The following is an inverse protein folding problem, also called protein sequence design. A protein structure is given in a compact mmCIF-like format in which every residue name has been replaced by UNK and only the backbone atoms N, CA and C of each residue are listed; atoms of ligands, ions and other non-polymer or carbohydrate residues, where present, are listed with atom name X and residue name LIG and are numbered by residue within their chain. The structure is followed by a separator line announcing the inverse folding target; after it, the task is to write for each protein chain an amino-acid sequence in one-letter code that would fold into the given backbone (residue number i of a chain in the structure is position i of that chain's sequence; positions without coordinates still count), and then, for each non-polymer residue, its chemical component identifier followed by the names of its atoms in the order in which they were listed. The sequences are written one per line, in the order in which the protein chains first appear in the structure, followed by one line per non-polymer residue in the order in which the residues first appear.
data_IF_400990637372
#
_entry.id   IF_400990637372
#
_cell.length_a   1.000
_cell.length_b   1.000
_cell.length_c   1.000
_cell.angle_alpha   90.00
_cell.angle_beta   90.00
_cell.angle_gamma   90.00
#
_symmetry.space_group_name_H-M   'P 1'
#
loop_
_entity.id
_entity.type
_entity.pdbx_description
1 polymer ?
#
# COMPACT_ATOMS: atom_id res chain seq x y z
N UNK A 1 1.61 -11.40 -34.18
CA UNK A 1 2.92 -11.31 -32.90
C UNK A 1 2.77 -9.68 -32.57
N UNK A 2 1.44 -9.71 -31.47
CA UNK A 2 1.77 -8.58 -30.12
C UNK A 2 2.70 -8.09 -29.73
N UNK A 3 3.41 -6.70 -30.01
CA UNK A 3 4.36 -6.40 -29.06
C UNK A 3 4.49 -6.59 -27.61
N UNK A 4 5.87 -7.57 -26.98
CA UNK A 4 5.71 -7.53 -25.60
C UNK A 4 5.81 -6.31 -25.09
N UNK A 5 4.85 -5.66 -24.27
CA UNK A 5 4.80 -4.74 -24.08
C UNK A 5 4.96 -5.33 -22.56
N UNK A 6 6.54 -4.75 -22.04
CA UNK A 6 6.81 -4.28 -20.41
C UNK A 6 5.97 -3.39 -19.82
N UNK A 7 4.89 -3.70 -19.01
CA UNK A 7 4.54 -2.81 -17.76
C UNK A 7 5.42 -2.18 -16.84
N UNK A 8 5.91 -1.35 -17.01
CA UNK A 8 6.82 -0.07 -16.60
C UNK A 8 6.72 0.44 -16.08
N UNK A 9 6.63 0.03 -14.08
CA UNK A 9 6.01 1.03 -13.05
C UNK A 9 6.92 2.25 -13.12
N UNK A 10 7.02 3.18 -13.23
CA UNK A 10 7.68 4.51 -12.86
C UNK A 10 6.47 5.43 -11.65
N UNK A 11 7.68 5.40 -10.82
CA UNK A 11 7.06 5.52 -9.41
C UNK A 11 7.77 6.78 -9.17
N UNK A 12 7.27 8.14 -9.44
CA UNK A 12 8.21 9.65 -8.48
C UNK A 12 7.86 9.80 -7.42
N UNK A 13 8.99 9.54 -6.68
CA UNK A 13 9.23 10.32 -5.21
C UNK A 13 9.71 11.69 -5.18
N UNK A 14 9.48 12.01 -4.04
CA UNK A 14 9.87 13.45 -3.78
C UNK A 14 11.52 13.35 -3.97
N UNK A 15 12.21 14.21 -4.86
CA UNK A 15 13.48 14.02 -4.73
C UNK A 15 14.74 14.64 -3.89
N UNK A 16 14.00 15.08 -2.89
CA UNK A 16 13.79 15.93 -1.60
C UNK A 16 14.05 14.73 -0.84
N UNK A 17 13.70 13.73 -0.78
CA UNK A 17 14.12 13.03 0.28
C UNK A 17 15.26 12.93 1.32
N UNK A 18 15.17 12.54 2.91
CA UNK A 18 16.67 13.05 3.54
C UNK A 18 17.37 11.67 3.34
N UNK A 19 18.72 12.26 3.28
CA UNK A 19 19.58 11.41 3.08
C UNK A 19 19.88 10.48 4.49
N UNK A 20 19.81 8.91 4.32
CA UNK A 20 20.22 8.08 5.48
C UNK A 20 21.42 7.97 5.66
N UNK A 21 21.75 8.06 7.16
CA UNK A 21 23.51 7.51 7.16
C UNK A 21 23.33 5.31 6.67
N UNK A 22 24.55 5.26 5.94
CA UNK A 22 23.77 4.32 5.57
C UNK A 22 25.82 3.26 5.98
N UNK A 23 25.65 1.66 6.42
CA UNK A 23 26.81 1.14 7.03
C UNK A 23 26.47 -0.30 6.10
N UNK A 24 28.08 -0.12 5.94
CA UNK A 24 28.17 -1.34 4.58
C UNK A 24 28.20 -2.84 5.55
N UNK A 25 28.26 -3.59 5.22
CA UNK A 25 28.36 -5.08 5.89
C UNK A 25 29.00 -6.02 4.79
N UNK A 26 30.15 -6.88 5.47
CA UNK A 26 30.79 -7.92 4.92
C UNK A 26 30.29 -8.99 5.24
N UNK A 27 29.93 -10.19 4.75
CA UNK A 27 30.13 -11.19 5.13
C UNK A 27 31.14 -11.99 5.10
N UNK A 28 31.01 -13.06 6.49
CA UNK A 28 32.62 -13.05 7.35
C UNK A 28 33.40 -14.00 6.66
N UNK A 29 33.39 -14.70 5.44
CA UNK A 29 34.04 -15.18 4.69
C UNK A 29 34.10 -14.36 3.22
N UNK A 30 34.27 -13.10 2.90
CA UNK A 30 33.94 -12.62 1.65
C UNK A 30 35.26 -11.13 2.19
N UNK A 31 35.61 -10.58 1.12
CA UNK A 31 36.33 -9.06 1.28
C UNK A 31 35.48 -8.29 0.49
N UNK A 32 34.71 -8.54 -0.12
CA UNK A 32 33.45 -7.12 -0.61
C UNK A 32 32.02 -7.39 0.12
N UNK A 33 31.60 -6.23 0.46
CA UNK A 33 29.87 -5.88 1.42
C UNK A 33 29.28 -6.24 0.39
N UNK A 34 28.33 -7.04 1.01
CA UNK A 34 27.26 -7.89 0.25
C UNK A 34 25.87 -7.77 1.05
N UNK A 35 26.24 -6.59 1.65
CA UNK A 35 24.78 -6.08 2.52
C UNK A 35 25.40 -4.61 2.83
N UNK A 36 24.50 -3.96 3.27
CA UNK A 36 24.14 -2.70 3.58
C UNK A 36 22.61 -1.72 4.39
N UNK A 37 22.85 -1.15 5.32
CA UNK A 37 21.51 -0.72 6.44
C UNK A 37 21.79 0.61 6.59
N UNK A 38 20.38 1.34 6.62
CA UNK A 38 19.95 2.21 7.46
C UNK A 38 18.70 1.96 8.64
N UNK A 39 18.42 3.02 8.97
CA UNK A 39 17.96 3.12 10.38
C UNK A 39 16.63 2.14 10.20
N UNK A 40 16.30 1.98 9.08
CA UNK A 40 14.54 1.54 8.89
C UNK A 40 14.62 0.22 7.41
N UNK A 41 15.59 -0.04 7.28
CA UNK A 41 16.02 -0.54 5.44
C UNK A 41 17.37 -1.11 5.87
N UNK A 42 17.19 -2.70 5.26
CA UNK A 42 18.68 -3.15 4.70
C UNK A 42 18.39 -3.24 3.20
N UNK A 43 19.68 -3.61 2.70
CA UNK A 43 20.04 -4.19 1.15
C UNK A 43 20.95 -5.06 1.21
N UNK A 44 20.63 -6.21 0.74
CA UNK A 44 21.06 -7.64 0.76
C UNK A 44 21.33 -7.98 -0.59
N UNK A 45 22.64 -8.08 -1.21
CA UNK A 45 22.74 -8.53 -2.96
C UNK A 45 22.89 -10.19 -2.41
N UNK A 46 21.62 -10.90 -3.35
CA UNK A 46 21.26 -12.14 -3.60
C UNK A 46 21.05 -11.61 -5.61
N UNK A 47 21.89 -11.85 -6.22
CA UNK A 47 22.09 -11.96 -7.69
C UNK A 47 20.42 -13.25 -8.16
N UNK A 48 19.88 -12.92 -9.03
CA UNK A 48 19.15 -13.21 -9.58
C UNK A 48 17.68 -13.94 -8.27
N UNK A 49 17.29 -13.20 -7.67
CA UNK A 49 16.35 -12.99 -6.37
C UNK A 49 14.93 -13.48 -7.38
N UNK A 50 14.11 -14.24 -7.44
CA UNK A 50 12.66 -14.35 -8.63
C UNK A 50 13.17 -14.47 -9.28
N UNK A 51 14.07 -15.25 -10.34
CA UNK A 51 14.08 -16.22 -11.47
C UNK A 51 13.89 -17.05 -11.00
N UNK A 52 13.49 -17.85 -9.76
CA UNK A 52 13.03 -18.98 -9.38
C UNK A 52 11.72 -19.47 -10.12
N UNK A 53 10.92 -18.15 -10.45
CA UNK A 53 9.44 -18.17 -10.91
C UNK A 53 9.67 -18.65 -12.30
N UNK A 54 10.72 -18.12 -13.05
CA UNK A 54 10.65 -18.95 -14.50
C UNK A 54 10.55 -20.70 -14.47
N UNK A 55 10.94 -21.41 -13.70
CA UNK A 55 10.62 -22.63 -13.77
C UNK A 55 9.84 -22.85 -12.38
N UNK A 56 9.73 -22.53 -11.27
CA UNK A 56 8.34 -22.74 -10.57
C UNK A 56 7.29 -21.86 -10.33
N UNK A 57 6.83 -20.59 -10.92
CA UNK A 57 5.69 -19.97 -11.27
C UNK A 57 5.46 -19.05 -10.36
N UNK A 58 4.63 -18.59 -10.05
CA UNK A 58 4.46 -16.96 -9.50
C UNK A 58 4.48 -16.78 -8.16
N UNK A 59 4.23 -18.16 -7.22
CA UNK A 59 5.10 -18.52 -5.86
C UNK A 59 6.11 -18.45 -5.66
N UNK A 60 6.88 -18.65 -6.69
CA UNK A 60 8.86 -19.52 -6.39
C UNK A 60 9.38 -18.36 -6.43
N UNK A 61 9.83 -17.98 -4.85
CA UNK A 61 10.68 -16.99 -4.76
C UNK A 61 12.13 -17.52 -3.70
N UNK A 62 12.82 -17.07 -3.75
CA UNK A 62 13.81 -17.48 -2.62
C UNK A 62 13.83 -17.12 -1.28
N UNK A 63 12.41 -16.81 -1.02
CA UNK A 63 12.68 -16.44 0.37
C UNK A 63 13.12 -16.90 1.45
N UNK A 64 13.58 -18.07 1.37
CA UNK A 64 14.38 -19.12 2.79
C UNK A 64 15.76 -18.50 2.69
N UNK A 65 16.64 -18.48 1.30
CA UNK A 65 17.81 -18.21 1.08
C UNK A 65 17.94 -16.22 1.60
N UNK A 66 16.75 -15.64 1.23
CA UNK A 66 17.02 -13.88 1.61
C UNK A 66 16.76 -14.10 2.91
N UNK A 67 16.48 -14.84 3.45
CA UNK A 67 15.64 -14.83 5.48
C UNK A 67 17.25 -14.96 5.70
N UNK A 68 17.93 -15.94 5.74
CA UNK A 68 18.78 -16.66 6.18
C UNK A 68 20.35 -15.33 6.13
N UNK A 69 20.32 -15.26 4.85
CA UNK A 69 20.92 -14.13 4.78
C UNK A 69 20.91 -12.62 5.58
N UNK A 70 19.61 -12.25 5.72
CA UNK A 70 19.36 -11.29 6.76
C UNK A 70 19.47 -11.65 8.00
N UNK A 71 19.77 -12.72 8.57
CA UNK A 71 19.77 -13.17 9.70
C UNK A 71 21.53 -13.49 10.04
N UNK A 72 22.39 -13.61 8.90
CA UNK A 72 23.70 -13.77 9.33
C UNK A 72 24.26 -12.37 9.89
N UNK A 73 23.24 -11.29 9.58
CA UNK A 73 23.64 -9.85 9.76
C UNK A 73 22.79 -9.12 11.02
N UNK A 74 21.52 -9.18 11.61
CA UNK A 74 20.68 -8.93 11.96
C UNK A 74 20.17 -9.72 12.97
N UNK A 75 19.40 -8.94 14.13
CA UNK A 75 18.64 -9.70 14.73
C UNK A 75 17.54 -10.57 14.56
N UNK A 76 17.34 -11.87 15.27
CA UNK A 76 16.07 -12.62 15.05
C UNK A 76 14.95 -12.16 15.92
N UNK A 77 14.14 -10.48 15.59
CA UNK A 77 13.02 -10.47 16.62
C UNK A 77 11.93 -9.55 15.56
N UNK A 78 12.11 -10.01 14.02
CA UNK A 78 10.98 -9.83 12.99
C UNK A 78 9.89 -10.82 13.02
N UNK A 79 8.67 -10.31 13.28
CA UNK A 79 7.49 -11.21 12.66
C UNK A 79 7.37 -11.29 11.17
N UNK A 80 7.80 -10.02 10.71
CA UNK A 80 7.80 -9.91 9.02
C UNK A 80 8.97 -9.59 8.67
N UNK A 81 9.18 -10.40 7.55
CA UNK A 81 10.44 -9.94 6.47
C UNK A 81 10.20 -9.72 5.36
N UNK A 82 9.69 -8.15 4.76
CA UNK A 82 9.47 -7.62 3.44
C UNK A 82 10.68 -7.52 2.47
N UNK A 83 10.17 -8.30 1.63
CA UNK A 83 11.43 -8.04 0.66
C UNK A 83 11.21 -7.32 -0.51
N UNK A 84 11.69 -6.38 -1.38
CA UNK A 84 11.49 -5.68 -1.69
C UNK A 84 12.06 -5.74 -3.14
N UNK A 85 12.60 -6.27 -4.03
CA UNK A 85 13.55 -6.71 -5.22
C UNK A 85 13.28 -5.30 -6.06
N UNK A 86 14.77 -4.85 -6.26
CA UNK A 86 15.29 -3.61 -6.70
C UNK A 86 14.68 -3.85 -8.28
N UNK A 87 14.73 -5.10 -8.87
CA UNK A 87 14.53 -5.32 -10.40
C UNK A 87 12.93 -6.13 -10.05
N UNK A 88 11.81 -5.69 -10.30
CA UNK A 88 10.78 -6.07 -10.57
C UNK A 88 10.92 -7.76 -10.99
N UNK A 89 10.12 -8.63 -10.35
CA UNK A 89 10.06 -10.25 -10.99
C UNK A 89 9.61 -10.37 -11.99
N UNK A 90 9.88 -11.39 -12.68
CA UNK A 90 8.89 -11.62 -14.67
C UNK A 90 7.33 -12.43 -13.61
N UNK A 91 6.28 -12.29 -14.52
CA UNK A 91 5.12 -12.63 -13.76
C UNK A 91 4.14 -12.05 -13.29
N UNK A 92 2.81 -11.66 -13.05
CA UNK A 92 1.73 -10.89 -12.79
C UNK A 92 1.77 -10.74 -11.44
N UNK A 93 2.06 -11.37 -10.44
CA UNK A 93 2.11 -10.94 -9.10
C UNK A 93 3.24 -10.07 -8.15
N UNK A 94 2.69 -8.82 -8.25
CA UNK A 94 3.08 -7.67 -7.78
C UNK A 94 3.35 -7.43 -6.39
N UNK A 95 2.88 -8.50 -5.74
CA UNK A 95 2.75 -8.53 -4.18
C UNK A 95 2.43 -9.60 -3.47
N UNK A 96 2.97 -10.12 -2.29
CA UNK A 96 2.44 -11.52 -2.05
C UNK A 96 2.59 -11.78 -0.57
N UNK A 97 1.74 -12.21 0.48
CA UNK A 97 1.94 -12.42 1.91
C UNK A 97 1.87 -14.34 1.98
N UNK A 98 3.38 -14.76 2.49
CA UNK A 98 3.38 -15.95 2.85
C UNK A 98 3.78 -16.25 4.20
N UNK A 99 2.70 -17.00 4.98
CA UNK A 99 2.20 -17.18 6.49
C UNK A 99 3.13 -18.11 6.78
N UNK A 100 4.49 -17.87 7.08
CA UNK A 100 5.58 -19.04 7.95
C UNK A 100 5.25 -19.59 9.17
N UNK A 101 4.30 -18.91 9.96
CA UNK A 101 4.06 -19.64 11.65
C UNK A 101 2.31 -18.92 11.70
N UNK A 102 1.67 -19.60 12.13
CA UNK A 102 0.31 -19.16 12.60
C UNK A 102 -0.09 -20.43 13.75
N UNK A 103 0.00 -19.55 14.86
CA UNK A 103 -0.49 -20.63 15.88
C UNK A 103 -2.05 -19.62 16.69
N UNK A 104 -2.74 -19.04 15.78
CA UNK A 104 -3.77 -18.54 15.74
C UNK A 104 -5.26 -19.64 15.73
N UNK A 105 -6.08 -20.44 16.05
CA UNK A 105 -6.93 -20.84 16.11
C UNK A 105 -8.19 -20.00 15.72
N UNK A 106 -9.21 -20.32 15.10
CA UNK A 106 -10.40 -19.93 15.25
C UNK A 106 -10.45 -18.82 14.04
N UNK A 107 -9.50 -18.54 12.87
CA UNK A 107 -9.68 -17.16 12.48
C UNK A 107 -10.14 -17.93 10.63
N UNK A 108 -10.05 -19.18 10.62
CA UNK A 108 -9.87 -19.75 9.55
C UNK A 108 -8.85 -20.02 8.53
N UNK A 109 -7.77 -20.16 9.43
CA UNK A 109 -6.33 -19.89 8.48
C UNK A 109 -5.81 -21.42 9.13
N UNK A 110 -5.30 -22.54 7.97
CA UNK A 110 -4.56 -23.34 9.45
C UNK A 110 -3.27 -23.44 10.42
N UNK A 111 -2.94 -24.07 11.11
CA UNK A 111 -2.08 -24.26 12.01
C UNK A 111 -0.51 -24.28 11.75
N UNK A 112 0.28 -23.31 11.50
CA UNK A 112 1.50 -23.59 10.21
C UNK A 112 2.42 -23.67 11.58
N UNK A 113 4.23 -24.34 11.51
CA UNK A 113 5.24 -23.45 11.42
C UNK A 113 6.40 -23.70 10.17
N UNK A 114 6.81 -23.05 9.73
CA UNK A 114 7.59 -23.37 8.91
C UNK A 114 8.64 -22.34 9.11
N UNK A 115 9.02 -22.02 10.54
CA UNK A 115 10.47 -20.87 10.84
C UNK A 115 11.42 -21.87 10.58
N UNK A 116 11.64 -22.96 11.26
CA UNK A 116 13.01 -23.84 10.52
C UNK A 116 13.83 -23.73 9.04
N UNK A 117 12.68 -23.34 7.92
CA UNK A 117 13.17 -23.15 6.92
C UNK A 117 13.36 -21.32 6.28
N UNK A 118 13.17 -20.55 7.09
CA UNK A 118 13.44 -19.05 7.20
C UNK A 118 14.85 -19.25 8.18
N UNK A 119 15.24 -19.93 8.70
CA UNK A 119 16.56 -19.26 10.20
C UNK A 119 16.12 -18.54 11.23
N UNK A 120 14.68 -18.82 11.50
CA UNK A 120 14.18 -18.26 12.60
C UNK A 120 13.46 -18.67 13.70
N UNK A 121 13.21 -18.22 14.89
CA UNK A 121 12.36 -18.69 15.98
C UNK A 121 11.77 -17.68 16.29
N UNK A 122 11.55 -16.76 15.45
CA UNK A 122 10.02 -15.45 15.61
C UNK A 122 9.06 -15.27 14.45
N UNK A 123 10.15 -15.40 13.24
CA UNK A 123 9.01 -15.14 12.09
C UNK A 123 7.86 -15.63 11.76
N UNK A 124 6.76 -14.83 11.66
CA UNK A 124 5.35 -15.15 11.13
C UNK A 124 4.45 -14.76 10.09
N UNK A 125 5.79 -14.03 9.42
CA UNK A 125 5.23 -14.29 7.33
C UNK A 125 6.47 -13.33 6.98
N UNK A 126 6.43 -14.07 5.13
CA UNK A 126 7.55 -13.31 4.28
C UNK A 126 6.48 -12.58 3.69
N UNK A 127 6.86 -11.56 3.17
CA UNK A 127 6.25 -10.45 1.88
C UNK A 127 7.12 -10.27 0.96
N UNK A 128 6.47 -10.22 0.05
CA UNK A 128 6.86 -9.86 -1.34
C UNK A 128 5.89 -7.67 -1.14
N UNK A 129 6.75 -6.95 -1.88
CA UNK A 129 6.22 -5.66 -2.09
C UNK A 129 7.10 -5.28 -3.24
N UNK A 130 6.80 -5.39 -4.47
CA UNK A 130 7.28 -4.89 -5.53
C UNK A 130 7.89 -3.23 -5.20
N UNK A 131 8.78 -3.16 -5.49
CA UNK A 131 9.67 -1.31 -5.01
C UNK A 131 8.49 -0.45 -5.70
N UNK A 132 7.82 -0.36 -6.43
CA UNK A 132 6.55 0.33 -6.85
C UNK A 132 5.26 0.55 -6.04
N UNK A 133 5.40 -0.63 -5.28
CA UNK A 133 4.17 -0.71 -4.09
C UNK A 133 4.86 -1.00 -3.06
N UNK A 134 6.04 -0.76 -2.14
CA UNK A 134 6.31 -0.30 -0.85
C UNK A 134 5.60 1.03 -0.53
N UNK A 135 5.75 1.77 -0.94
CA UNK A 135 5.37 3.26 -0.47
C UNK A 135 3.96 3.36 -0.72
N UNK A 136 3.27 2.02 -0.88
CA UNK A 136 1.59 2.11 -1.14
C UNK A 136 0.77 1.70 0.41
N UNK A 137 0.25 2.78 0.56
CA UNK A 137 -0.46 2.28 2.20
C UNK A 137 -1.17 1.19 2.34
N UNK A 138 -1.88 1.25 1.33
CA UNK A 138 -2.68 -0.10 0.61
C UNK A 138 -2.04 -1.48 0.58
N UNK A 139 -1.90 -1.32 -0.42
CA UNK A 139 -0.56 -2.64 -0.38
C UNK A 139 -0.18 -3.10 0.86
N UNK A 140 0.80 -2.61 2.19
CA UNK A 140 1.47 -2.80 2.79
C UNK A 140 0.30 -3.40 3.64
N UNK A 141 -0.73 -2.43 4.25
CA UNK A 141 -1.82 -2.71 4.98
C UNK A 141 -2.32 -4.58 4.93
N UNK A 142 -2.65 -4.63 3.29
CA UNK A 142 -3.16 -5.27 2.71
C UNK A 142 -2.86 -6.60 3.16
N UNK A 143 -1.16 -6.88 2.58
CA UNK A 143 0.03 -7.70 2.94
C UNK A 143 -0.29 -8.47 4.36
N UNK A 144 0.04 -7.31 4.91
CA UNK A 144 0.23 -7.50 6.29
C UNK A 144 -1.06 -8.21 7.06
N UNK A 145 -2.09 -8.10 6.91
CA UNK A 145 -3.62 -8.51 7.02
C UNK A 145 -3.50 -9.58 7.10
N UNK A 146 -2.91 -10.58 5.91
CA UNK A 146 -2.87 -11.79 5.67
C UNK A 146 -2.32 -12.73 6.70
N UNK A 147 -1.49 -12.69 7.99
CA UNK A 147 -1.29 -12.71 8.63
C UNK A 147 -2.38 -13.55 9.76
N UNK A 148 -3.92 -12.91 9.82
CA UNK A 148 -4.60 -12.36 10.57
C UNK A 148 -6.19 -13.20 9.75
N UNK A 149 -5.56 -13.70 8.96
CA UNK A 149 -6.79 -14.34 7.35
C UNK A 149 -7.77 -13.64 6.83
N UNK A 150 -7.63 -14.24 5.98
CA UNK A 150 -8.81 -14.31 4.56
C UNK A 150 -9.49 -15.29 4.48
N UNK A 151 -8.79 -16.53 4.59
CA UNK A 151 -9.85 -17.92 4.39
C UNK A 151 -11.20 -18.61 5.43
N UNK A 152 -11.73 -17.69 5.76
CA UNK A 152 -12.51 -18.06 6.96
C UNK A 152 -14.39 -18.61 6.13
N UNK A 153 -13.90 -18.35 4.53
CA UNK A 153 -14.73 -19.39 3.55
C UNK A 153 -16.32 -18.29 3.94
N UNK A 154 -16.49 -17.34 3.70
CA UNK A 154 -17.77 -16.82 3.79
C UNK A 154 -18.88 -17.07 3.28
N UNK A 155 -18.25 -17.40 2.31
CA UNK A 155 -19.64 -18.46 1.25
C UNK A 155 -19.78 -19.26 1.85
N UNK A 156 -19.14 -20.29 2.05
CA UNK A 156 -19.47 -21.64 2.43
C UNK A 156 -20.11 -21.32 3.91
N UNK A 157 -19.84 -20.51 4.65
CA UNK A 157 -20.45 -20.30 5.98
C UNK A 157 -22.30 -19.90 5.82
N UNK A 158 -22.21 -19.03 4.54
CA UNK A 158 -23.43 -18.42 4.53
C UNK A 158 -24.16 -19.18 2.96
N UNK A 159 -24.07 -20.47 2.82
CA UNK A 159 -24.54 -21.58 1.31
C UNK A 159 -24.66 -20.67 0.25
N UNK A 160 -23.32 -19.98 0.09
CA UNK A 160 -23.51 -19.33 -1.20
C UNK A 160 -22.47 -19.62 -1.96
N UNK A 161 -22.41 -19.81 -3.37
CA UNK A 161 -21.91 -20.22 -4.26
C UNK A 161 -20.94 -19.31 -4.37
N UNK A 162 -19.23 -20.15 -4.31
CA UNK A 162 -18.31 -18.61 -4.24
C UNK A 162 -17.75 -17.78 -5.90
N UNK A 163 -18.38 -16.99 -6.16
CA UNK A 163 -17.66 -16.46 -7.75
C UNK A 163 -17.01 -14.89 -7.42
N UNK A 164 -16.25 -14.81 -8.61
CA UNK A 164 -15.75 -13.40 -8.93
C UNK A 164 -14.21 -13.34 -8.82
N UNK A 165 -13.32 -12.63 -8.23
CA UNK A 165 -12.09 -12.50 -8.27
C UNK A 165 -11.67 -13.52 -7.28
N UNK A 166 -10.74 -14.43 -7.77
CA UNK A 166 -9.72 -15.53 -7.00
C UNK A 166 -10.59 -15.78 -5.68
N UNK A 167 -11.85 -16.36 -6.46
CA UNK A 167 -13.15 -16.89 -5.39
C UNK A 167 -12.57 -18.22 -4.54
N UNK A 168 -11.53 -19.29 -4.30
CA UNK A 168 -10.99 -20.02 -3.72
C UNK A 168 -10.17 -18.82 -2.47
N UNK A 169 -9.77 -17.98 -2.74
CA UNK A 169 -8.92 -17.32 -2.02
C UNK A 169 -9.04 -16.17 -1.48
N UNK A 170 -10.20 -15.44 -1.97
CA UNK A 170 -11.01 -14.34 -1.72
C UNK A 170 -12.07 -13.94 -0.99
N UNK A 171 -12.55 -12.79 -0.27
CA UNK A 171 -13.42 -12.83 1.09
C UNK A 171 -14.93 -12.66 -0.22
N UNK A 172 -15.93 -13.29 -0.02
CA UNK A 172 -16.94 -12.53 -1.05
C UNK A 172 -17.52 -11.66 -0.84
N UNK A 173 -18.02 -11.17 -2.29
CA UNK A 173 -19.16 -10.05 -2.11
C UNK A 173 -20.02 -9.83 -0.74
N UNK A 174 -19.71 -8.95 0.32
CA UNK A 174 -20.12 -8.71 1.25
C UNK A 174 -20.27 -7.29 1.94
N UNK A 175 -21.46 -6.93 3.07
CA UNK A 175 -21.95 -5.87 3.55
C UNK A 175 -22.03 -5.99 4.78
N UNK A 176 -20.95 -5.17 5.89
CA UNK A 176 -19.91 -4.54 5.57
C UNK A 176 -19.17 -5.38 4.64
N UNK A 177 -18.39 -4.97 4.04
CA UNK A 177 -17.10 -5.46 3.56
C UNK A 177 -15.66 -5.21 3.45
N UNK A 178 -15.73 -3.71 3.05
CA UNK A 178 -14.62 -2.38 3.12
C UNK A 178 -13.19 -3.20 4.01
N UNK A 179 -12.07 -3.50 3.42
CA UNK A 179 -10.89 -4.08 3.87
C UNK A 179 -10.87 -5.11 4.52
N UNK A 180 -11.78 -6.60 4.46
CA UNK A 180 -11.52 -7.93 4.73
C UNK A 180 -10.53 -8.19 3.58
N UNK A 181 -9.54 -8.61 3.96
CA UNK A 181 -8.52 -9.57 3.08
C UNK A 181 -9.39 -9.93 1.66
N UNK A 182 -8.96 -9.67 1.13
CA UNK A 182 -9.38 -10.52 -0.28
C UNK A 182 -10.53 -10.00 -0.60
N UNK A 183 -10.84 -8.86 -0.06
CA UNK A 183 -12.66 -8.71 -0.65
C UNK A 183 -12.98 -8.65 -2.36
N UNK A 184 -13.93 -9.12 -3.31
CA UNK A 184 -14.02 -8.87 -4.74
C UNK A 184 -13.96 -6.98 -5.06
N UNK A 185 -13.98 -6.72 -3.63
CA UNK A 185 -14.11 -4.60 -3.25
C UNK A 185 -12.76 -4.59 -3.07
N UNK A 186 -12.18 -3.61 -3.38
CA UNK A 186 -10.94 -2.57 -3.60
C UNK A 186 -11.06 -2.26 -1.75
N UNK A 187 -10.44 -2.20 -0.99
CA UNK A 187 -10.65 -1.31 0.15
C UNK A 187 -11.23 0.16 0.10
N UNK A 188 -10.88 0.80 -0.81
CA UNK A 188 -11.64 1.87 -1.44
C UNK A 188 -12.99 2.27 -1.67
N UNK A 189 -13.69 0.80 -1.98
CA UNK A 189 -15.19 0.73 -2.01
C UNK A 189 -15.47 -0.12 -1.06
N UNK A 190 -16.73 0.18 -0.37
CA UNK A 190 -17.50 -0.56 0.77
C UNK A 190 -19.07 -0.47 -0.50
N UNK A 191 -20.08 -1.92 0.28
CA UNK A 191 -21.31 -2.23 0.10
C UNK A 191 -22.10 -1.31 1.23
N UNK A 192 -22.48 -0.01 1.05
CA UNK A 192 -23.86 0.34 1.85
C UNK A 192 -25.34 0.20 1.90
N UNK A 193 -26.08 -0.02 2.51
CA UNK A 193 -27.60 -0.53 2.82
C UNK A 193 -28.23 1.17 3.27
N UNK A 194 -28.96 1.38 2.34
CA UNK A 194 -29.63 2.40 1.89
C UNK A 194 -31.30 2.12 1.88
N UNK A 195 -32.46 2.80 2.69
CA UNK A 195 -33.56 2.77 2.96
C UNK A 195 -34.24 3.73 1.40
N UNK A 196 -34.95 3.58 0.91
CA UNK A 196 -36.05 3.69 -0.17
C UNK A 196 -37.45 3.92 0.49
N UNK A 197 -38.05 4.55 -0.17
CA UNK A 197 -40.24 4.05 -0.28
C UNK A 197 -40.09 2.51 -0.29
N UNK A 198 -39.24 2.09 -1.23
CA UNK A 198 -39.96 0.72 -2.25
C UNK A 198 -39.21 -0.39 -1.22
N UNK A 199 -38.24 0.00 -0.44
CA UNK A 199 -37.93 -0.64 1.19
C UNK A 199 -36.08 -0.73 0.69
N UNK A 200 -35.34 -1.42 1.36
CA UNK A 200 -33.90 -1.30 1.10
C UNK A 200 -33.07 -1.56 0.05
N UNK A 201 -32.18 -0.97 -0.38
CA UNK A 201 -31.39 -1.20 -1.53
C UNK A 201 -29.53 -1.30 -1.27
N UNK A 202 -28.99 -1.99 -1.79
CA UNK A 202 -27.29 -2.21 -1.22
C UNK A 202 -26.53 -1.20 -2.42
N UNK A 203 -26.03 0.19 -2.64
CA UNK A 203 -25.13 0.43 -3.20
C UNK A 203 -23.47 0.43 -3.12
N UNK A 204 -22.79 0.30 -4.20
CA UNK A 204 -21.57 0.81 -3.52
C UNK A 204 -21.46 2.27 -3.07
N UNK A 205 -20.44 2.20 -2.30
CA UNK A 205 -20.77 3.65 -1.70
C UNK A 205 -18.47 4.02 -1.53
N UNK A 206 -18.18 5.13 -1.53
CA UNK A 206 -16.78 5.05 -1.41
C UNK A 206 -16.44 4.54 0.24
N UNK A 207 -15.04 4.26 0.74
CA UNK A 207 -14.75 3.95 1.79
C UNK A 207 -14.58 5.23 2.57
N UNK A 208 -15.22 5.38 3.68
CA UNK A 208 -14.38 6.62 4.71
C UNK A 208 -13.15 6.58 5.25
N UNK A 209 -12.24 8.02 4.88
CA UNK A 209 -11.11 7.93 5.46
C UNK A 209 -11.22 8.10 7.21
N UNK A 210 -10.09 7.85 7.35
CA UNK A 210 -9.13 6.73 7.15
C UNK A 210 -9.82 5.34 6.99
N UNK A 211 -9.39 4.64 6.08
CA UNK A 211 -9.45 3.47 5.63
C UNK A 211 -9.22 2.88 6.21
N UNK A 212 -9.97 1.63 7.58
CA UNK A 212 -9.58 0.89 8.34
C UNK A 212 -9.62 -0.70 8.20
N UNK A 213 -9.44 -1.12 9.11
CA UNK A 213 -9.96 -2.52 9.41
C UNK A 213 -11.19 -3.07 9.61
N UNK A 214 -11.65 -3.68 8.51
CA UNK A 214 -12.88 -4.65 9.54
C UNK A 214 -12.61 -5.13 10.81
N UNK A 215 -14.01 -5.03 11.02
CA UNK A 215 -14.29 -5.28 12.98
C UNK A 215 -13.81 -6.98 12.74
N UNK A 216 -14.24 -7.65 11.84
CA UNK A 216 -13.97 -9.07 11.53
C UNK A 216 -12.49 -9.01 11.60
N UNK A 217 -11.87 -8.51 10.72
CA UNK A 217 -10.58 -8.35 10.62
C UNK A 217 -9.53 -7.64 11.98
N UNK A 218 -10.08 -7.04 13.15
CA UNK A 218 -9.82 -6.76 13.89
C UNK A 218 -10.01 -8.05 14.94
N UNK A 219 -11.08 -8.36 15.11
CA UNK A 219 -11.20 -10.29 16.12
C UNK A 219 -10.62 -10.96 15.69
N UNK A 220 -10.33 -11.16 14.45
CA UNK A 220 -8.68 -12.13 14.17
C UNK A 220 -7.82 -11.79 14.46
N UNK A 221 -7.40 -10.34 14.81
CA UNK A 221 -5.92 -10.06 15.84
C UNK A 221 -6.24 -9.97 17.07
N UNK A 222 -7.70 -10.57 17.33
CA UNK A 222 -7.83 -10.59 18.61
C UNK A 222 -7.81 -8.89 19.45
N UNK A 223 -8.18 -8.53 18.93
CA UNK A 223 -8.93 -6.82 19.28
C UNK A 223 -10.04 -6.39 19.57
N UNK A 224 -11.29 -7.18 19.36
CA UNK A 224 -12.62 -7.20 19.15
C UNK A 224 -13.09 -8.25 19.37
N UNK A 225 -14.06 -8.59 20.71
CA UNK A 225 -15.00 -9.86 21.13
C UNK A 225 -16.01 -10.07 20.44
N UNK A 226 -16.28 -10.87 20.38
CA UNK A 226 -17.18 -11.51 19.24
C UNK A 226 -18.64 -10.61 19.16
N UNK A 227 -19.34 -9.80 20.06
CA UNK A 227 -20.25 -9.32 20.80
C UNK A 227 -20.22 -7.72 19.72
N UNK A 228 -18.65 -7.25 19.54
CA UNK A 228 -18.46 -6.11 18.40
C UNK A 228 -18.31 -6.33 17.06
N UNK A 229 -18.61 -7.81 16.85
CA UNK A 229 -18.69 -7.80 15.17
C UNK A 229 -20.22 -7.86 14.44
N UNK A 230 -20.32 -6.96 13.65
CA UNK A 230 -21.67 -6.79 12.95
C UNK A 230 -21.96 -8.30 12.41
N UNK A 231 -23.26 -7.94 11.89
CA UNK A 231 -23.89 -8.98 11.02
C UNK A 231 -23.11 -8.77 9.38
N UNK A 232 -23.04 -9.81 9.05
CA UNK A 232 -22.14 -9.95 7.26
C UNK A 232 -23.32 -10.19 6.23
N UNK A 233 -23.93 -9.54 5.91
CA UNK A 233 -24.71 -9.54 4.74
C UNK A 233 -23.50 -10.32 3.36
N UNK A 234 -23.95 -11.79 3.06
CA UNK A 234 -23.05 -11.93 2.01
C UNK A 234 -24.10 -12.21 0.87
N UNK A 235 -23.61 -11.81 -0.53
CA UNK A 235 -24.86 -11.72 -1.55
C UNK A 235 -24.81 -13.06 -2.26
N UNK A 236 -26.29 -13.27 -3.21
CA UNK A 236 -25.93 -14.80 -3.39
C UNK A 236 -24.97 -14.55 -4.93
N UNK A 237 -25.82 -13.10 -5.23
CA UNK A 237 -24.90 -12.88 -7.39
C UNK A 237 -23.52 -12.23 -6.89
N UNK A 238 -22.37 -13.37 -6.90
CA UNK A 238 -21.34 -12.90 -6.33
C UNK A 238 -20.31 -12.27 -8.11
N UNK A 239 -20.86 -12.51 -9.13
CA UNK A 239 -20.27 -12.51 -10.39
C UNK A 239 -20.83 -10.96 -10.86
N UNK A 240 -21.43 -9.93 -10.15
CA UNK A 240 -21.94 -8.88 -10.81
C UNK A 240 -20.73 -8.06 -10.70
N UNK A 241 -19.47 -8.19 -10.60
CA UNK A 241 -18.15 -7.50 -10.40
C UNK A 241 -17.17 -7.95 -11.28
N UNK A 242 -17.02 -7.92 -13.07
CA UNK A 242 -15.97 -8.79 -13.66
C UNK A 242 -14.55 -9.33 -12.70
N UNK A 243 -14.30 -10.50 -12.57
CA UNK A 243 -13.07 -10.95 -11.84
C UNK A 243 -11.67 -10.29 -12.90
N UNK A 244 -12.37 -9.92 -14.25
CA UNK A 244 -10.42 -9.11 -14.60
C UNK A 244 -10.80 -7.52 -14.97
N UNK A 245 -11.74 -7.24 -14.15
CA UNK A 245 -11.57 -5.65 -14.60
C UNK A 245 -12.20 -4.47 -13.27
N UNK A 246 -12.64 -4.90 -12.35
CA UNK A 246 -13.60 -3.74 -11.57
C UNK A 246 -13.69 -4.17 -10.29
N UNK A 247 -12.37 -3.46 -9.53
CA UNK A 247 -12.05 -4.13 -8.34
C UNK A 247 -12.83 -2.81 -7.56
N UNK A 248 -13.51 -1.73 -8.10
CA UNK A 248 -13.55 -0.31 -7.99
C UNK A 248 -15.19 0.44 -8.90
N UNK A 249 -15.48 -0.56 -8.37
CA UNK A 249 -17.04 -0.12 -9.06
C UNK A 249 -17.40 1.02 -9.04
N UNK A 250 -17.97 1.96 -9.64
CA UNK A 250 -18.75 3.11 -9.85
C UNK A 250 -19.25 3.55 -8.05
N UNK A 251 -19.57 4.68 -7.54
CA UNK A 251 -20.11 5.34 -6.67
C UNK A 251 -21.72 5.15 -6.84
N UNK A 252 -22.34 4.55 -6.35
CA UNK A 252 -23.89 4.79 -6.33
C UNK A 252 -24.52 3.25 -7.01
N UNK A 253 -23.55 2.35 -7.76
CA UNK A 253 -23.70 1.51 -8.34
C UNK A 253 -24.76 0.30 -7.75
N UNK A 254 -26.25 0.10 -7.78
CA UNK A 254 -26.89 -1.11 -7.29
C UNK A 254 -26.31 -2.58 -7.06
N UNK A 255 -26.40 -2.86 -5.71
CA UNK A 255 -26.45 -4.98 -5.88
C UNK A 255 -27.42 -5.13 -6.08
N UNK A 256 -27.53 -6.29 -7.00
CA UNK A 256 -28.43 -6.93 -7.32
C UNK A 256 -28.73 -8.66 -6.90
N UNK A 257 -29.71 -8.81 -6.53
CA UNK A 257 -29.99 -10.44 -6.41
C UNK A 257 -30.05 -10.45 -4.79
N UNK A 258 -30.62 -11.73 -4.46
CA UNK A 258 -30.86 -12.29 -3.00
C UNK A 258 -29.79 -12.38 -2.06
N UNK A 259 -29.46 -12.10 -0.80
CA UNK A 259 -28.47 -12.14 -0.05
C UNK A 259 -28.81 -12.86 0.99
N UNK A 260 -27.87 -13.90 2.30
CA UNK A 260 -28.13 -14.28 3.31
C UNK A 260 -26.97 -13.04 4.24
N UNK A 261 -27.44 -13.76 5.90
CA UNK A 261 -26.87 -12.90 7.04
C UNK A 261 -26.40 -13.85 7.71
N UNK A 262 -25.09 -13.68 8.03
CA UNK A 262 -24.49 -14.55 9.12
C UNK A 262 -23.94 -13.67 9.98
N UNK A 263 -23.69 -14.22 11.25
CA UNK A 263 -22.95 -13.48 12.54
C UNK A 263 -21.97 -13.79 12.54
N UNK A 264 -21.19 -13.75 14.17
CA UNK A 264 -20.39 -14.26 14.35
C UNK A 264 -20.03 -15.44 15.21
N UNK A 265 -21.65 -15.68 15.42
CA UNK A 265 -21.96 -17.09 16.21
C UNK A 265 -21.77 -18.35 14.90
N UNK A 266 -21.98 -17.76 13.86
CA UNK A 266 -22.23 -19.03 12.22
C UNK A 266 -20.48 -19.13 12.10
N UNK A 267 -19.57 -17.91 12.02
CA UNK A 267 -18.72 -17.96 12.18
C UNK A 267 -17.54 -18.94 13.43
N UNK A 268 -17.80 -18.72 14.33
CA UNK A 268 -17.46 -19.21 15.56
C UNK A 268 -17.63 -21.15 15.49
N UNK A 269 -19.02 -21.08 15.16
CA UNK A 269 -19.74 -22.53 14.54
C UNK A 269 -18.57 -22.96 13.38
N UNK A 270 -18.33 -22.34 12.62
CA UNK A 270 -17.37 -23.56 11.32
C UNK A 270 -16.01 -23.36 11.49
N UNK A 271 -15.82 -22.59 12.77
CA UNK A 271 -13.84 -22.61 13.09
C UNK A 271 -13.76 -22.40 14.23
N UNK A 272 -14.74 -22.75 15.56
CA UNK A 272 -13.90 -22.72 16.33
C UNK A 272 -14.22 -21.26 17.11
N UNK A 273 -13.95 -20.98 18.15
CA UNK A 273 -13.60 -19.99 18.60
C UNK A 273 -12.28 -19.19 18.91
N UNK A 274 -11.91 -17.76 18.38
CA UNK A 274 -10.59 -17.22 18.37
C UNK A 274 -9.49 -17.57 19.66
N UNK A 275 -8.62 -18.18 19.75
CA UNK A 275 -7.90 -18.79 20.49
C UNK A 275 -6.19 -18.69 19.83
N UNK A 276 -5.39 -17.56 20.52
CA UNK A 276 -3.50 -17.77 20.49
C UNK A 276 -3.07 -16.35 20.50
N UNK A 277 -1.77 -15.84 20.33
CA UNK A 277 -1.19 -14.62 20.87
C UNK A 277 -2.09 -13.13 20.06
N UNK A 278 -1.99 -11.86 21.06
CA UNK A 278 -2.59 -10.95 20.83
C UNK A 278 -0.98 -10.40 20.26
N UNK A 279 -1.24 -9.37 19.10
CA UNK A 279 0.03 -8.67 19.21
C UNK A 279 -0.19 -7.57 19.27
N UNK A 280 -0.17 -6.36 20.40
CA UNK A 280 -0.13 -4.62 20.11
C UNK A 280 0.98 -4.13 19.72
N UNK A 281 2.17 -4.72 19.38
CA UNK A 281 3.21 -4.45 18.47
C UNK A 281 4.13 -5.23 17.40
N UNK A 282 4.16 -5.24 16.15
CA UNK A 282 5.05 -5.91 14.93
C UNK A 282 6.13 -5.14 14.89
N UNK A 283 7.19 -5.83 14.54
CA UNK A 283 8.41 -5.59 14.13
C UNK A 283 8.92 -6.22 12.87
N UNK A 284 8.82 -5.38 11.80
CA UNK A 284 8.67 -5.55 10.15
C UNK A 284 10.03 -5.22 10.01
N UNK A 285 11.10 -5.76 8.99
CA UNK A 285 12.30 -5.46 8.94
C UNK A 285 11.73 -5.56 7.05
N UNK A 286 12.37 -4.42 6.46
CA UNK A 286 12.23 -3.83 4.91
C UNK A 286 13.70 -4.24 4.29
N UNK A 287 13.43 -5.38 3.46
CA UNK A 287 14.89 -5.92 2.68
C UNK A 287 14.75 -5.67 1.70
N UNK A 288 15.30 -4.59 0.97
CA UNK A 288 15.30 -4.49 -0.18
C UNK A 288 17.00 -5.58 -1.03
N UNK A 289 16.16 -5.82 -1.89
CA UNK A 289 16.95 -7.54 -2.50
C UNK A 289 17.52 -7.08 -3.64
N UNK A 290 18.42 -7.29 -4.45
CA UNK A 290 19.26 -6.69 -5.64
C UNK A 290 20.37 -7.66 -6.25
N UNK A 291 20.84 -7.48 -7.43
CA UNK A 291 22.06 -7.62 -7.77
C UNK A 291 23.69 -7.36 -7.55
N UNK A 292 23.46 -6.20 -6.59
CA UNK A 292 24.60 -5.27 -6.43
C UNK A 292 23.96 -4.40 -5.27
N UNK A 293 24.95 -3.76 -4.40
CA UNK A 293 24.50 -2.61 -3.55
C UNK A 293 23.95 -1.61 -3.96
N UNK A 294 22.07 -1.24 -3.16
CA UNK A 294 22.26 -0.32 -4.48
C UNK A 294 22.24 0.86 -3.81
N UNK A 295 22.57 2.58 -4.48
CA UNK A 295 22.97 3.34 -4.54
C UNK A 295 22.26 4.54 -3.29
N UNK A 296 23.37 5.17 -2.98
CA UNK A 296 22.97 6.19 -1.85
C UNK A 296 21.60 6.75 -1.88
N UNK A 297 20.91 6.88 -2.87
CA UNK A 297 19.83 7.75 -3.17
C UNK A 297 18.63 6.67 -3.27
N UNK A 298 18.81 5.34 -3.69
CA UNK A 298 17.86 4.08 -3.45
C UNK A 298 17.73 4.00 -1.94
N UNK A 299 18.81 3.83 -1.03
CA UNK A 299 18.98 3.68 0.56
C UNK A 299 18.11 5.03 0.91
N UNK A 300 17.91 5.85 0.61
CA UNK A 300 17.32 7.20 1.03
C UNK A 300 15.95 6.75 0.92
N UNK A 301 15.27 6.64 -0.51
CA UNK A 301 14.06 5.90 -0.67
C UNK A 301 13.81 5.50 -0.04
N UNK A 302 13.84 3.94 0.08
CA UNK A 302 13.64 2.73 0.84
C UNK A 302 13.82 2.69 2.28
N UNK A 303 14.60 4.04 2.98
CA UNK A 303 15.02 3.93 4.32
C UNK A 303 13.83 5.02 4.91
N UNK A 304 13.30 6.33 3.91
CA UNK A 304 12.32 6.69 4.35
C UNK A 304 10.77 5.95 4.15
N UNK A 305 10.88 5.42 3.13
CA UNK A 305 9.43 4.41 3.10
C UNK A 305 8.90 3.69 3.97
N UNK A 306 10.10 2.79 4.30
CA UNK A 306 10.19 1.86 5.50
C UNK A 306 9.75 2.70 7.01
N UNK A 307 10.51 3.46 7.23
CA UNK A 307 10.09 4.55 8.45
C UNK A 307 8.77 4.73 8.50
N UNK A 308 8.45 5.51 7.14
CA UNK A 308 6.94 6.16 6.87
C UNK A 308 6.02 4.93 7.05
N UNK A 309 6.30 3.40 6.83
CA UNK A 309 5.04 2.42 7.38
C UNK A 309 5.07 2.49 8.97
N UNK A 310 5.61 2.77 10.12
CA UNK A 310 5.66 2.69 11.14
C UNK A 310 5.24 3.77 12.06
N UNK A 311 4.97 4.87 11.03
CA UNK A 311 4.32 6.14 11.38
C UNK A 311 3.00 5.92 12.56
N UNK A 312 2.69 6.56 13.18
CA UNK A 312 1.55 6.39 13.92
C UNK A 312 -0.06 7.37 13.54
N UNK A 313 0.39 8.15 12.91
CA UNK A 313 -0.79 9.12 12.79
C UNK A 313 -0.08 9.55 11.29
N UNK A 314 -0.44 10.74 10.61
CA UNK A 314 0.20 11.71 9.22
C UNK A 314 0.16 11.27 8.20
N UNK A 315 0.88 10.00 7.86
CA UNK A 315 1.07 8.99 6.63
C UNK A 315 0.02 8.53 5.84
N UNK A 316 -1.22 9.27 5.64
CA UNK A 316 -2.24 8.63 4.77
C UNK A 316 -1.39 8.99 3.28
N UNK A 317 -2.14 7.70 2.53
CA UNK A 317 -2.33 7.80 0.86
C UNK A 317 -3.51 8.60 0.47
N UNK A 318 -3.74 8.82 -1.34
CA UNK A 318 -4.41 9.18 -1.59
C UNK A 318 -6.03 9.00 -1.56
N UNK A 319 -5.62 7.60 -1.33
CA UNK A 319 -7.06 6.98 -1.55
C UNK A 319 -7.21 6.66 -0.09
N UNK A 320 -7.25 7.24 0.88
CA UNK A 320 -7.77 7.51 2.21
C UNK A 320 -6.79 6.37 3.21
N UNK A 321 -6.07 5.04 2.98
CA UNK A 321 -5.92 4.33 3.89
C UNK A 321 -4.92 4.89 5.10
N UNK A 322 -4.65 5.41 6.36
CA UNK A 322 -4.66 5.17 7.46
C UNK A 322 -3.17 4.69 7.64
N UNK A 323 -2.49 4.92 8.87
CA UNK A 323 -1.55 3.97 9.17
C UNK A 323 -1.80 2.68 9.95
N UNK A 324 -1.09 1.67 10.14
CA UNK A 324 -1.15 0.51 10.36
C UNK A 324 -1.72 1.06 11.79
N UNK A 325 -1.26 1.87 12.79
CA UNK A 325 -2.22 2.07 13.94
C UNK A 325 -3.73 2.75 13.88
N UNK A 326 -3.45 3.32 12.67
CA UNK A 326 -5.07 3.99 12.38
C UNK A 326 -6.00 2.59 11.89
N UNK A 327 -5.86 2.24 11.42
CA UNK A 327 -6.03 0.66 10.64
C UNK A 327 -6.31 -0.05 11.80
N UNK A 328 -5.99 -0.71 12.93
CA UNK A 328 -6.00 -0.96 14.00
C UNK A 328 -6.88 -0.35 15.24
N UNK A 329 -7.80 1.05 15.10
CA UNK A 329 -7.99 2.04 15.86
C UNK A 329 -7.21 2.42 16.87
N UNK A 330 -5.60 2.16 16.62
CA UNK A 330 -4.88 2.84 17.59
C UNK A 330 -4.68 1.25 18.47
N UNK A 331 -4.81 0.09 18.35
CA UNK A 331 -4.39 -0.89 19.46
C UNK A 331 -3.11 -1.74 18.96
N UNK A 332 -2.39 -1.72 17.64
CA UNK A 332 -1.10 -2.39 17.17
C UNK A 332 -0.27 -1.22 16.95
N UNK A 333 0.76 -1.28 17.34
CA UNK A 333 2.34 -0.52 16.65
C UNK A 333 2.73 -1.30 15.67
N UNK A 334 3.68 -0.57 14.86
CA UNK A 334 4.58 -1.48 13.95
C UNK A 334 5.97 -0.42 14.37
N UNK A 335 6.93 -1.76 14.14
CA UNK A 335 8.22 -1.04 14.02
C UNK A 335 8.70 -1.37 13.39
N UNK A 336 9.60 -0.35 12.70
CA UNK A 336 10.55 -0.63 11.57
C UNK A 336 12.09 -1.02 11.60
N UNK A 337 12.58 -0.92 12.50
CA UNK A 337 14.34 -0.21 13.38
C UNK A 337 14.78 -1.15 12.85
N UNK A 338 16.07 -1.37 12.42
CA UNK A 338 17.11 -2.50 11.66
C UNK A 338 17.59 -2.16 13.23
N UNK A 339 18.23 -3.68 13.87
CA UNK A 339 18.95 -4.47 14.51
C UNK A 339 19.99 -5.01 14.12
N UNK A 340 21.05 -4.74 14.25
CA UNK A 340 22.61 -5.90 13.59
C UNK A 340 22.12 -7.08 14.66
N UNK A 341 22.75 -7.83 14.56
CA UNK A 341 23.02 -9.22 14.75
C UNK A 341 23.70 -8.88 16.08
N UNK A 342 24.84 -7.98 16.02
CA UNK A 342 26.11 -8.06 16.70
C UNK A 342 26.37 -6.36 17.39
N UNK A 343 25.83 -6.38 17.68
CA UNK A 343 25.07 -4.32 17.77
C UNK A 343 27.04 -4.11 18.13
N UNK A 344 28.03 -4.64 18.90
CA UNK A 344 29.14 -4.42 19.14
C UNK A 344 29.93 -3.84 18.17
N UNK A 345 30.11 -5.03 17.17
CA UNK A 345 30.39 -4.79 15.80
C UNK A 345 29.95 -4.21 14.82
N UNK A 346 28.62 -4.08 14.96
CA UNK A 346 27.64 -3.07 13.70
C UNK A 346 26.72 -2.53 14.51
N UNK A 347 26.65 -1.28 14.97
CA UNK A 347 25.92 -0.58 15.72
C UNK A 347 25.09 -0.23 15.36
N UNK A 348 23.36 -0.03 15.34
CA UNK A 348 22.19 0.47 14.90
C UNK A 348 22.31 2.13 14.38
N UNK A 349 21.73 2.15 13.47
CA UNK A 349 21.97 3.40 12.67
C UNK A 349 20.68 4.01 13.86
N UNK A 350 21.04 5.29 14.36
CA UNK A 350 19.78 5.94 15.50
C UNK A 350 19.35 6.99 14.15
N UNK A 351 20.31 7.87 13.31
CA UNK A 351 19.99 8.55 12.52
C UNK A 351 18.26 8.07 11.46
N UNK A 352 17.25 8.64 12.03
CA UNK A 352 15.75 8.23 11.35
C UNK A 352 15.31 9.71 10.72
N UNK A 353 14.89 9.55 9.36
CA UNK A 353 14.76 10.18 8.42
C UNK A 353 13.13 10.83 9.28
N UNK A 354 12.96 12.08 9.27
CA UNK A 354 11.61 12.88 8.89
C UNK A 354 10.69 12.38 8.21
N UNK A 355 9.54 11.36 8.26
CA UNK A 355 8.97 11.13 7.44
C UNK A 355 7.28 11.76 6.94
N UNK A 356 7.62 12.73 7.87
CA UNK A 356 5.97 13.82 7.72
C UNK A 356 6.81 14.71 6.89
N UNK A 357 5.78 15.39 6.11
CA UNK A 357 5.60 16.32 5.42
C UNK A 357 6.50 16.87 4.67
N UNK A 358 7.07 15.67 3.86
CA UNK A 358 8.65 16.31 2.79
C UNK A 358 7.66 17.21 1.57
N UNK A 359 8.09 17.63 1.71
CA UNK A 359 7.59 18.82 0.21
C UNK A 359 7.99 18.21 -1.00
N UNK A 360 7.32 18.16 -2.03
CA UNK A 360 7.56 17.74 -3.76
C UNK A 360 8.70 18.71 -4.18
N UNK A 361 10.08 17.82 -4.73
CA UNK A 361 10.91 19.12 -5.16
C UNK A 361 10.39 19.41 -6.11
N UNK A 362 11.31 20.19 -6.94
CA UNK A 362 10.84 21.61 -7.99
C UNK A 362 10.71 20.98 -9.05
N UNK A 363 11.87 19.96 -9.42
CA UNK A 363 11.64 18.86 -11.11
C UNK A 363 10.78 17.20 -10.50
N UNK A 364 10.25 17.50 -10.06
CA UNK A 364 9.47 15.82 -9.42
C UNK A 364 8.54 15.92 -10.34
N UNK A 365 7.91 17.37 -11.25
CA UNK A 365 6.91 16.92 -11.92
C UNK A 365 7.33 17.23 -13.49
N UNK A 366 7.34 16.08 -14.16
CA UNK A 366 7.55 15.33 -15.62
C UNK A 366 7.34 16.48 -16.40
N UNK A 367 8.70 17.02 -16.96
CA UNK A 367 8.48 18.71 -17.73
C UNK A 367 7.91 19.64 -17.21
N UNK A 368 8.20 19.60 -16.14
CA UNK A 368 8.14 21.16 -15.03
C UNK A 368 9.10 21.46 -14.51
N UNK A 369 9.44 22.71 -13.99
CA UNK A 369 10.00 22.92 -12.85
C UNK A 369 9.84 24.03 -11.91
N UNK A 370 9.47 23.77 -10.92
CA UNK A 370 8.65 24.79 -10.59
C UNK A 370 9.61 25.70 -10.16
N UNK A 371 9.43 26.85 -9.66
CA UNK A 371 9.97 27.66 -8.60
C UNK A 371 10.36 27.45 -7.23
N UNK A 372 9.49 27.18 -6.44
CA UNK A 372 9.63 26.86 -5.82
C UNK A 372 9.11 25.26 -5.12
N UNK A 373 9.51 23.98 -4.18
CA UNK A 373 9.16 23.35 -3.89
C UNK A 373 7.47 23.11 -3.29
N UNK A 374 6.55 22.35 -3.68
CA UNK A 374 5.78 21.62 -3.67
C UNK A 374 5.19 21.36 -1.77
N UNK A 375 4.70 22.14 -1.03
CA UNK A 375 4.75 21.86 -0.16
C UNK A 375 3.67 20.28 -0.09
N UNK A 376 3.48 19.24 1.04
CA UNK A 376 2.53 18.06 1.23
C UNK A 376 1.40 18.37 2.03
N UNK A 377 1.37 19.41 2.25
CA UNK A 377 0.82 19.94 3.55
C UNK A 377 -0.22 21.27 3.00
N UNK A 378 -1.04 21.58 3.62
CA UNK A 378 -1.78 22.77 3.12
C UNK A 378 -2.77 23.04 4.18
N UNK A 379 -2.96 24.36 4.94
CA UNK A 379 -4.38 24.67 5.74
C UNK A 379 -5.61 24.73 4.91
N UNK A 380 -6.82 24.39 5.54
CA UNK A 380 -8.01 24.43 4.91
C UNK A 380 -8.25 25.78 4.50
N UNK A 381 -9.11 26.32 3.31
CA UNK A 381 -9.17 27.51 2.58
C UNK A 381 -8.44 28.08 2.38
N UNK A 382 -7.00 27.61 2.57
CA UNK A 382 -5.75 28.14 1.92
C UNK A 382 -6.06 28.48 0.40
N UNK A 383 -4.92 29.49 -0.69
CA UNK A 383 -4.60 28.94 -1.81
C UNK A 383 -3.33 28.68 -2.25
N UNK A 384 -2.60 27.97 -3.18
CA UNK A 384 -2.11 27.68 -3.41
C UNK A 384 -1.51 27.78 -4.88
N UNK A 385 -0.36 28.70 -4.69
CA UNK A 385 0.06 29.41 -6.17
C UNK A 385 1.10 28.27 -6.51
N UNK A 386 1.20 27.69 -7.41
CA UNK A 386 2.11 27.69 -8.62
C UNK A 386 2.95 27.89 -9.53
N UNK A 387 3.95 28.50 -9.17
CA UNK A 387 4.82 28.82 -10.48
C UNK A 387 5.88 28.34 -11.01
N UNK A 388 6.41 28.39 -12.36
CA UNK A 388 7.54 27.20 -12.64
C UNK A 388 7.58 27.97 -14.41
N UNK A 389 8.41 26.90 -14.79
CA UNK A 389 8.48 26.92 -16.24
C UNK A 389 8.23 25.34 -16.37
N UNK A 390 7.77 25.20 -18.28
CA UNK A 390 8.54 23.94 -18.85
C UNK A 390 9.61 23.96 -19.23
N UNK A 391 10.47 22.54 -18.75
CA UNK A 391 11.34 21.77 -19.28
C UNK A 391 11.47 21.61 -20.59
N UNK A 392 12.20 22.66 -21.26
CA UNK A 392 12.32 22.51 -22.58
C UNK A 392 13.21 21.64 -23.02
N UNK A 393 14.06 20.59 -22.15
CA UNK A 393 14.72 19.63 -22.39
C UNK A 393 14.09 17.96 -22.30
N UNK A 394 12.41 18.11 -21.89
CA UNK A 394 11.59 17.15 -22.01
C UNK A 394 10.39 17.28 -22.61
N UNK A 395 10.10 18.51 -22.92
CA UNK A 395 8.89 19.20 -23.31
C UNK A 395 9.23 20.49 -24.37
N UNK A 396 8.94 19.89 -25.61
CA UNK A 396 8.85 20.76 -26.74
C UNK A 396 8.45 22.73 -25.82
N UNK A 397 8.74 23.52 -26.20
CA UNK A 397 8.61 24.89 -26.05
C UNK A 397 6.90 25.65 -26.71
N UNK A 398 6.22 24.73 -27.27
CA UNK A 398 5.29 25.42 -27.78
C UNK A 398 4.04 25.37 -27.17
N UNK A 399 4.20 24.73 -25.90
CA UNK A 399 2.45 24.88 -24.92
C UNK A 399 2.33 25.81 -24.28
N UNK A 400 1.00 25.96 -24.84
CA UNK A 400 0.72 27.96 -24.32
C UNK A 400 -0.75 27.24 -23.17
N UNK A 401 -0.98 26.61 -22.66
CA UNK A 401 -1.57 26.64 -21.54
C UNK A 401 -0.85 25.49 -20.83
N UNK A 402 -1.24 26.06 -19.09
CA UNK A 402 -1.14 25.25 -17.72
C UNK A 402 -1.94 25.34 -17.12
N UNK A 403 -2.87 23.69 -16.74
CA UNK A 403 -4.09 23.75 -16.01
C UNK A 403 -3.51 23.01 -14.53
N UNK A 404 -4.18 23.43 -13.43
CA UNK A 404 -3.80 22.75 -12.25
C UNK A 404 -5.23 22.30 -11.80
N UNK A 405 -4.97 20.36 -11.82
CA UNK A 405 -6.43 20.18 -11.11
C UNK A 405 -6.12 19.71 -9.38
N UNK A 406 -7.49 20.01 -8.41
CA UNK A 406 -7.45 19.31 -7.36
C UNK A 406 -8.55 18.73 -7.77
N UNK A 407 -8.23 17.34 -6.58
CA UNK A 407 -9.40 16.43 -6.63
C UNK A 407 -9.44 16.11 -4.66
N UNK A 408 -10.34 15.72 -3.94
CA UNK A 408 -10.24 15.28 -2.93
C UNK A 408 -10.42 13.53 -2.89
N UNK A 409 -10.20 12.96 -2.17
CA UNK A 409 -10.49 11.20 -1.93
C UNK A 409 -11.92 10.75 -1.73
N UNK A 410 -12.31 10.76 -2.24
CA UNK A 410 -14.14 10.09 -1.86
C UNK A 410 -15.06 11.02 -2.85
N UNK A 411 -14.29 12.53 -3.44
CA UNK A 411 -15.47 13.04 -3.58
C UNK A 411 -15.29 12.85 -5.20
N UNK A 412 -16.61 12.80 -6.07
CA UNK A 412 -17.20 12.57 -7.56
C UNK A 412 -16.50 13.28 -8.27
N UNK A 413 -15.60 12.78 -9.17
CA UNK A 413 -14.98 13.29 -10.66
C UNK A 413 -14.94 14.95 -10.44
N UNK A 414 -16.34 15.02 -10.95
CA UNK A 414 -17.20 16.72 -11.19
C UNK A 414 -16.83 17.70 -10.48
N UNK A 415 -16.79 17.01 -8.96
CA UNK A 415 -15.97 18.15 -8.14
C UNK A 415 -14.70 18.37 -7.57
N UNK A 416 -14.15 17.77 -8.80
CA UNK A 416 -12.24 18.66 -9.06
C UNK A 416 -12.78 19.94 -9.57
N UNK A 417 -11.77 20.95 -8.72
CA UNK A 417 -11.66 22.29 -8.79
C UNK A 417 -10.69 22.35 -9.61
N UNK A 418 -10.59 23.14 -10.88
CA UNK A 418 -8.96 23.68 -11.61
C UNK A 418 -9.07 25.12 -11.99
N UNK A 419 -7.81 25.51 -12.56
CA UNK A 419 -7.64 26.24 -12.72
C UNK A 419 -6.57 26.70 -14.01
N UNK A 420 -6.72 27.12 -14.69
CA UNK A 420 -5.71 27.80 -16.34
C UNK A 420 -5.05 28.61 -15.93
N UNK A 421 -3.81 28.64 -16.38
CA UNK A 421 -3.33 29.77 -16.78
C UNK A 421 -2.39 29.58 -18.27
N UNK A 422 -2.14 30.65 -18.75
CA UNK A 422 -1.76 31.15 -20.31
C UNK A 422 0.17 30.57 -19.88
N UNK A 423 1.04 29.71 -20.76
CA UNK A 423 2.46 29.84 -20.30
C UNK A 423 2.99 30.66 -21.22
N UNK A 424 3.92 31.54 -21.21
CA UNK A 424 4.74 33.01 -21.56
C UNK A 424 6.06 32.76 -21.27
N UNK A 425 6.72 32.56 -22.77
CA UNK A 425 8.09 32.55 -22.38
C UNK A 425 8.45 31.25 -21.57
N UNK A 426 7.65 30.26 -22.04
CA UNK A 426 7.59 28.87 -21.36
C UNK A 426 7.40 28.92 -19.35
N UNK A 427 7.17 29.97 -19.18
CA UNK A 427 6.75 30.45 -17.70
C UNK A 427 5.19 30.19 -17.24
N UNK A 428 4.97 29.62 -16.35
CA UNK A 428 3.53 29.77 -15.58
C UNK A 428 3.34 30.23 -14.35
N UNK A 429 2.11 30.51 -13.93
CA UNK A 429 2.16 30.69 -12.96
C UNK A 429 0.13 30.24 -12.91
N UNK A 430 -0.22 29.74 -12.13
CA UNK A 430 -1.74 29.43 -11.41
C UNK A 430 -2.05 29.28 -10.40
N UNK A 431 -3.01 29.97 -9.57
CA UNK A 431 -3.50 29.85 -8.15
C UNK A 431 -5.16 29.25 -8.38
N UNK A 432 -5.00 27.92 -7.39
CA UNK A 432 -6.06 27.43 -7.01
C UNK A 432 -6.23 27.30 -5.20
N UNK A 433 -7.25 27.79 -4.97
CA UNK A 433 -8.41 27.41 -4.06
C UNK A 433 -8.75 26.42 -3.39
N UNK A 434 -7.84 26.13 -1.51
CA UNK A 434 -7.95 24.79 -1.16
C UNK A 434 -9.79 24.64 -0.74
N UNK A 435 -10.57 23.62 -0.91
CA UNK A 435 -11.96 23.32 -0.12
C UNK A 435 -11.94 24.06 1.79
N UNK A 436 -12.58 23.43 2.11
CA UNK A 436 -12.59 24.22 3.45
C UNK A 436 -12.57 22.85 3.92
N UNK A 437 -12.55 21.79 3.35
CA UNK A 437 -13.18 20.49 4.04
C UNK A 437 -11.17 19.54 4.32
N UNK A 438 -11.14 18.89 4.76
CA UNK A 438 -10.17 18.17 5.58
C UNK A 438 -9.98 17.23 4.57
N UNK A 439 -8.74 16.40 4.46
CA UNK A 439 -8.61 15.30 3.36
C UNK A 439 -7.26 15.32 3.02
N UNK A 440 -7.45 13.88 2.49
CA UNK A 440 -6.30 13.86 0.95
C UNK A 440 -6.54 14.30 -0.07
N UNK A 441 -5.49 14.95 -0.74
CA UNK A 441 -6.38 15.58 -1.96
C UNK A 441 -4.92 15.55 -3.31
N UNK A 442 -6.07 14.98 -4.35
CA UNK A 442 -4.90 14.38 -5.22
C UNK A 442 -4.11 15.82 -6.25
N UNK A 443 -3.05 16.10 -6.41
CA UNK A 443 -2.75 17.37 -7.18
C UNK A 443 -2.34 17.17 -8.63
N UNK A 444 -2.93 17.41 -9.62
CA UNK A 444 -2.87 17.44 -11.33
C UNK A 444 -2.78 18.33 -11.83
N UNK A 445 -1.33 18.40 -13.00
CA UNK A 445 -0.84 19.17 -13.60
C UNK A 445 -1.02 18.77 -14.72
N UNK A 446 -1.36 19.45 -15.89
CA UNK A 446 -1.25 19.15 -17.41
C UNK A 446 -1.15 20.65 -18.18
N UNK A 447 -0.32 20.30 -19.19
CA UNK A 447 0.03 21.66 -20.55
C UNK A 447 -0.30 21.05 -22.03
N UNK A 448 -1.10 21.90 -22.30
CA UNK A 448 -1.77 21.60 -23.55
C UNK A 448 -0.85 22.81 -24.47
N UNK A 449 -0.66 23.13 -25.94
CA UNK A 449 -0.40 23.43 -27.04
C UNK A 449 -1.37 24.07 -27.62
N UNK A 450 -2.32 23.32 -27.52
CA UNK A 450 -3.92 24.37 -27.81
C UNK A 450 -4.96 23.84 -27.15
N UNK A 451 -6.06 24.20 -27.41
CA UNK A 451 -7.55 23.61 -26.70
C UNK A 451 -8.02 22.22 -27.50
N UNK A 452 -7.14 21.87 -28.40
CA UNK A 452 -7.71 20.99 -29.49
C UNK A 452 -6.73 19.94 -28.97
N UNK A 453 -5.94 20.10 -28.63
CA UNK A 453 -4.48 18.77 -28.41
C UNK A 453 -4.87 18.57 -27.38
N UNK A 454 -4.79 16.83 -26.99
CA UNK A 454 -4.59 16.32 -25.90
C UNK A 454 -4.08 16.62 -24.78
N UNK A 455 -4.47 16.95 -23.58
CA UNK A 455 -3.15 17.52 -22.28
C UNK A 455 -2.17 16.23 -22.07
N UNK A 456 -1.14 16.60 -22.35
CA UNK A 456 0.05 15.80 -21.53
C UNK A 456 -0.19 16.12 -20.05
N UNK A 457 -0.29 14.90 -19.55
CA UNK A 457 -0.12 14.94 -17.89
C UNK A 457 0.97 15.18 -17.42
N UNK A 458 1.53 16.07 -16.47
CA UNK A 458 2.86 16.22 -15.90
C UNK A 458 2.96 15.86 -15.16
N UNK A 459 2.41 15.29 -14.10
CA UNK A 459 2.18 14.74 -12.55
C UNK A 459 1.81 13.59 -12.52
N UNK A 460 2.22 12.30 -11.72
CA UNK A 460 1.37 11.50 -11.47
C UNK A 460 0.95 11.56 -9.91
N UNK A 461 -0.46 11.89 -10.11
CA UNK A 461 -0.97 11.95 -8.95
C UNK A 461 -0.37 12.11 -7.39
N UNK A 462 -0.29 14.16 -7.43
CA UNK A 462 0.64 14.44 -6.14
C UNK A 462 -0.35 14.79 -4.71
N UNK A 463 -0.38 13.84 -3.90
CA UNK A 463 -0.65 13.34 -3.00
C UNK A 463 -0.76 14.95 -1.63
N UNK A 464 -1.39 15.80 -1.56
CA UNK A 464 -1.62 16.56 -0.24
C UNK A 464 -2.45 16.65 1.06
N UNK A 465 -2.13 16.78 2.05
CA UNK A 465 -2.68 16.63 3.45
C UNK A 465 -3.49 18.13 3.75
N UNK A 466 -4.90 18.06 3.81
CA UNK A 466 -5.29 19.27 4.25
C UNK A 466 -5.92 19.02 5.77
N UNK A 467 -5.39 20.39 6.34
CA UNK A 467 -6.07 19.85 7.85
C UNK A 467 -6.94 21.48 8.26
#
# INVERSE_FOLDING_TARGET
AEPDLVTLWLRLAPSNLPSSAVRLLTAADGDEANAQYASHVVNIVIPGFGDERIQGGDGAFAFGRAASAFYDHFSDQYQTLTFVPRKSPVGESEQMNVNVMNDIAGVGMPLVDDRAFFDSEVLRSVQLLSAGFLAQRRAGLHQLAHHWGDMSDLADIAGVVSAGFEPERHTPLVSPGATIVGAVLDGTREIRRFSTEAGEVFRVAASTAPVLFHPLQLYRMGFLDPAQIPDITVFERQDQFDAVRVATPVVGTEIVGPHVTIGINDIMAAHGPREGPVFSEWNQAFVVVSDELVSRREMDYFNFYAKRAEATTGTRSYDGFGSFNEATGGRALLHTGIEPRDAMADPAVSESPDVSDVPFGAGDWRGLVLDQPLPSRLRRGSSLTLSGRVDSKILPDDYQFFVLRISRYGDPAAASKWTQSSVTGGRFSATLRIGPLPGAYAIDAFVFVDAKTPPLTTSAVTSLFVD
#
